data_IF_872658765889
#
_entry.id   IF_872658765889
#
_cell.length_a   1.000
_cell.length_b   1.000
_cell.length_c   1.000
_cell.angle_alpha   90.00
_cell.angle_beta   90.00
_cell.angle_gamma   90.00
#
_symmetry.space_group_name_H-M   'P 1'
#
loop_
_entity.id
_entity.type
_entity.pdbx_description
1 polymer ?
#
# COMPACT_ATOMS: atom_id res chain seq x y z
N UNK A 1 45.57 -116.73 21.44
CA UNK A 1 47.41 -116.51 21.60
C UNK A 1 47.16 -114.84 21.90
N UNK A 2 47.77 -114.40 22.94
CA UNK A 2 48.62 -113.40 23.39
C UNK A 2 48.67 -112.10 23.03
N UNK A 3 48.32 -110.56 23.79
CA UNK A 3 48.75 -110.11 25.21
C UNK A 3 48.00 -109.06 26.06
N UNK A 4 47.09 -108.62 26.09
CA UNK A 4 48.36 -108.03 28.32
C UNK A 4 48.43 -106.86 27.86
N UNK A 5 48.38 -106.09 28.73
CA UNK A 5 47.85 -105.40 29.83
C UNK A 5 48.69 -104.13 30.09
N UNK A 6 47.84 -103.20 30.82
CA UNK A 6 48.37 -102.95 32.04
C UNK A 6 47.73 -100.92 32.31
N UNK A 7 47.08 -100.58 33.11
CA UNK A 7 47.13 -99.63 33.57
C UNK A 7 48.37 -98.53 34.45
N UNK A 8 48.36 -97.30 34.37
CA UNK A 8 48.20 -96.49 36.16
C UNK A 8 47.97 -95.35 36.24
N UNK A 9 48.04 -94.53 37.32
CA UNK A 9 47.42 -93.48 37.97
C UNK A 9 48.10 -92.28 38.45
N UNK A 10 47.46 -91.08 39.21
CA UNK A 10 47.73 -90.22 40.15
C UNK A 10 48.50 -89.31 39.30
N UNK A 11 47.97 -87.89 40.34
CA UNK A 11 48.06 -86.79 41.01
C UNK A 11 48.98 -85.89 40.99
N UNK A 12 48.43 -84.75 41.20
CA UNK A 12 49.02 -83.72 41.87
C UNK A 12 50.36 -82.21 42.28
N UNK A 13 50.06 -81.12 41.79
CA UNK A 13 50.34 -79.99 42.72
C UNK A 13 51.36 -79.06 42.06
N UNK A 14 51.34 -77.69 41.85
CA UNK A 14 51.47 -76.75 41.82
C UNK A 14 53.05 -76.13 41.94
N UNK A 15 53.65 -75.32 41.39
CA UNK A 15 53.81 -73.75 42.13
C UNK A 15 53.97 -72.45 40.50
N UNK A 16 53.60 -71.38 41.35
CA UNK A 16 54.31 -70.05 40.83
C UNK A 16 53.68 -69.34 39.34
N UNK A 17 52.40 -68.15 39.74
CA UNK A 17 52.03 -67.19 38.88
C UNK A 17 52.19 -65.26 39.47
N UNK A 18 53.22 -65.33 38.81
CA UNK A 18 53.23 -63.69 39.03
C UNK A 18 54.21 -62.84 38.62
N UNK A 19 53.63 -63.09 36.66
CA UNK A 19 53.62 -62.26 35.97
C UNK A 19 52.13 -61.74 35.34
N UNK A 20 51.84 -63.23 34.90
CA UNK A 20 50.70 -62.64 33.94
C UNK A 20 49.52 -61.62 34.89
N UNK A 21 48.85 -62.47 35.87
CA UNK A 21 47.90 -61.43 36.59
C UNK A 21 47.97 -60.08 36.60
N UNK A 22 49.40 -59.67 36.66
CA UNK A 22 49.06 -58.01 36.47
C UNK A 22 48.90 -57.14 35.21
N UNK A 23 49.46 -58.15 33.98
CA UNK A 23 48.71 -58.16 32.45
C UNK A 23 47.28 -58.15 32.19
N UNK A 24 46.26 -59.10 33.25
CA UNK A 24 45.27 -59.44 32.60
C UNK A 24 44.44 -58.69 33.59
N UNK A 25 44.55 -57.75 34.50
CA UNK A 25 43.87 -56.96 34.89
C UNK A 25 44.02 -55.73 34.20
N UNK A 26 45.27 -55.03 33.55
CA UNK A 26 45.72 -54.29 32.85
C UNK A 26 44.36 -54.46 31.96
N UNK A 27 44.60 -55.28 30.85
CA UNK A 27 43.56 -55.97 29.93
C UNK A 27 41.93 -55.60 30.14
N UNK A 28 41.95 -55.94 31.26
CA UNK A 28 40.52 -56.33 31.71
C UNK A 28 40.07 -54.39 31.73
N UNK A 29 40.79 -53.55 32.46
CA UNK A 29 40.85 -52.77 32.86
C UNK A 29 40.47 -51.88 31.41
N UNK A 30 41.21 -51.76 30.86
CA UNK A 30 41.51 -50.85 29.15
C UNK A 30 40.16 -51.71 28.10
N UNK A 31 40.33 -52.47 28.41
CA UNK A 31 38.38 -53.17 27.95
C UNK A 31 37.42 -52.45 28.67
N UNK A 32 37.13 -53.17 30.08
CA UNK A 32 35.92 -51.91 30.69
C UNK A 32 35.97 -49.90 30.32
N UNK A 33 37.25 -49.67 30.07
CA UNK A 33 37.49 -48.17 29.59
C UNK A 33 36.98 -47.84 28.05
N UNK A 34 37.20 -49.11 27.35
CA UNK A 34 36.38 -49.01 26.19
C UNK A 34 34.88 -49.22 25.76
N UNK A 35 34.84 -50.39 26.45
CA UNK A 35 33.12 -50.81 26.59
C UNK A 35 32.35 -49.08 27.24
N UNK A 36 33.02 -48.73 28.19
CA UNK A 36 32.49 -47.65 29.00
C UNK A 36 32.43 -46.08 28.07
N UNK A 37 33.46 -46.56 26.86
CA UNK A 37 32.81 -45.10 25.71
C UNK A 37 32.15 -45.49 24.82
N UNK A 38 32.19 -46.44 24.86
CA UNK A 38 31.13 -47.23 23.78
C UNK A 38 30.04 -46.94 24.34
N UNK A 39 29.77 -47.19 25.25
CA UNK A 39 28.02 -47.23 25.88
C UNK A 39 27.62 -45.63 26.35
N UNK A 40 28.94 -44.99 26.52
CA UNK A 40 28.55 -43.06 26.59
C UNK A 40 28.76 -42.61 25.10
N UNK A 41 29.44 -43.48 24.25
CA UNK A 41 28.92 -43.04 22.73
C UNK A 41 27.62 -43.32 22.32
N UNK A 42 27.33 -44.44 22.85
CA UNK A 42 25.89 -44.91 22.58
C UNK A 42 24.78 -43.95 22.98
N UNK A 43 25.32 -43.79 24.49
CA UNK A 43 23.94 -43.39 25.09
C UNK A 43 24.02 -41.87 24.23
N UNK A 44 25.17 -41.14 24.59
CA UNK A 44 24.84 -39.48 23.82
C UNK A 44 23.81 -39.73 21.92
N UNK A 45 24.98 -40.84 21.59
CA UNK A 45 24.10 -41.17 20.19
C UNK A 45 22.52 -41.47 20.14
N UNK A 46 21.91 -42.19 21.20
CA UNK A 46 20.69 -42.36 21.00
C UNK A 46 20.20 -41.29 21.68
N UNK A 47 20.73 -40.17 23.04
CA UNK A 47 20.17 -39.25 23.92
C UNK A 47 20.20 -38.02 22.87
N UNK A 48 21.02 -37.95 21.72
CA UNK A 48 20.76 -36.91 20.84
C UNK A 48 20.00 -37.37 20.17
N UNK A 49 19.94 -38.43 19.54
CA UNK A 49 18.73 -38.96 18.74
C UNK A 49 17.39 -39.10 19.15
N UNK A 50 17.43 -39.12 20.69
CA UNK A 50 15.61 -39.19 21.76
C UNK A 50 15.72 -37.60 21.87
N UNK A 51 17.13 -36.44 22.10
CA UNK A 51 16.52 -34.70 22.52
C UNK A 51 16.38 -33.84 21.00
N UNK A 52 16.82 -34.38 19.88
CA UNK A 52 16.43 -33.61 18.62
C UNK A 52 15.27 -33.78 18.18
N UNK A 53 14.44 -34.44 19.05
CA UNK A 53 12.64 -34.83 18.31
C UNK A 53 11.98 -34.47 19.10
N UNK A 54 12.27 -33.49 20.23
CA UNK A 54 10.76 -32.93 20.95
C UNK A 54 10.44 -31.48 20.40
N UNK A 55 11.03 -30.75 18.95
CA UNK A 55 10.32 -29.82 19.14
C UNK A 55 8.98 -30.27 17.89
N UNK A 56 7.84 -30.42 18.30
CA UNK A 56 6.47 -30.51 17.71
C UNK A 56 6.38 -30.27 16.29
N UNK A 57 6.87 -30.76 15.49
CA UNK A 57 6.66 -30.81 13.98
C UNK A 57 5.44 -31.82 13.97
N UNK A 58 4.75 -31.28 13.83
CA UNK A 58 3.01 -32.21 13.57
C UNK A 58 3.26 -32.24 11.98
N UNK A 59 3.51 -33.88 11.86
CA UNK A 59 4.00 -34.39 11.17
C UNK A 59 2.28 -34.97 10.35
N UNK A 60 1.27 -33.94 9.71
CA UNK A 60 0.36 -34.50 9.58
C UNK A 60 0.37 -35.52 8.09
N UNK A 61 -0.55 -36.16 8.21
CA UNK A 61 -0.57 -37.46 7.13
C UNK A 61 -1.21 -36.50 5.74
N UNK A 62 -1.26 -36.67 4.66
CA UNK A 62 -2.03 -36.14 3.57
C UNK A 62 -3.51 -35.88 3.90
N UNK A 63 -4.09 -37.17 4.24
CA UNK A 63 -5.73 -37.14 4.67
C UNK A 63 -5.86 -35.70 6.01
N UNK A 64 -5.02 -35.63 6.91
CA UNK A 64 -5.21 -34.92 7.83
C UNK A 64 -5.08 -33.22 7.50
N UNK A 65 -3.77 -33.33 6.38
CA UNK A 65 -3.87 -31.84 5.53
C UNK A 65 -5.15 -31.77 4.73
N UNK A 66 -5.64 -32.40 4.32
CA UNK A 66 -6.56 -32.99 3.57
C UNK A 66 -7.68 -31.89 4.06
N UNK A 67 -8.28 -32.63 5.54
CA UNK A 67 -9.53 -32.25 6.52
C UNK A 67 -9.19 -30.68 6.97
N UNK A 68 -8.02 -30.82 7.26
CA UNK A 68 -7.69 -29.13 7.67
C UNK A 68 -7.66 -28.02 6.48
N UNK A 69 -7.68 -28.52 5.19
CA UNK A 69 -7.83 -27.63 3.75
C UNK A 69 -9.14 -27.64 3.88
N UNK A 70 -10.16 -29.06 4.25
CA UNK A 70 -11.38 -28.56 3.84
C UNK A 70 -11.74 -27.77 5.23
N UNK A 71 -11.68 -28.13 6.30
CA UNK A 71 -12.31 -27.30 7.73
C UNK A 71 -12.09 -25.76 7.28
N UNK A 72 -10.45 -25.49 6.66
CA UNK A 72 -10.33 -24.26 6.86
C UNK A 72 -11.02 -23.28 5.09
N UNK A 73 -11.25 -23.97 4.30
CA UNK A 73 -12.08 -23.78 3.40
C UNK A 73 -13.63 -23.54 3.53
N UNK A 74 -14.07 -24.42 4.45
CA UNK A 74 -15.44 -24.18 4.91
C UNK A 74 -15.34 -23.12 5.96
N UNK A 75 -14.56 -23.24 7.16
CA UNK A 75 -14.82 -21.56 7.76
C UNK A 75 -14.53 -20.44 6.68
N UNK A 76 -13.44 -20.15 6.12
CA UNK A 76 -13.46 -18.90 4.88
C UNK A 76 -14.48 -18.92 4.48
N UNK A 77 -15.23 -20.14 4.03
CA UNK A 77 -16.39 -19.84 3.18
C UNK A 77 -17.81 -19.28 3.82
N UNK A 78 -17.77 -19.73 5.33
CA UNK A 78 -18.77 -19.34 5.90
C UNK A 78 -18.70 -17.53 6.15
N UNK A 79 -17.38 -17.50 6.46
CA UNK A 79 -16.87 -16.17 6.97
C UNK A 79 -17.38 -15.15 5.87
N UNK A 80 -16.93 -15.08 4.58
CA UNK A 80 -17.41 -14.84 3.49
C UNK A 80 -18.70 -14.78 3.32
N UNK A 81 -19.67 -15.50 3.41
CA UNK A 81 -21.29 -15.29 3.73
C UNK A 81 -21.84 -14.57 4.47
N UNK A 82 -21.37 -14.93 5.34
CA UNK A 82 -21.48 -14.10 7.12
C UNK A 82 -21.24 -12.52 6.57
N UNK A 83 -20.08 -12.20 5.82
CA UNK A 83 -19.62 -11.10 5.73
C UNK A 83 -20.78 -10.16 4.93
N UNK A 84 -21.15 -11.09 3.81
CA UNK A 84 -21.96 -10.66 2.85
C UNK A 84 -23.35 -10.03 3.05
N UNK A 85 -23.71 -11.59 3.97
CA UNK A 85 -25.22 -11.23 4.99
C UNK A 85 -24.74 -9.69 5.71
N UNK A 86 -24.14 -9.65 6.50
CA UNK A 86 -24.43 -8.91 7.25
C UNK A 86 -23.98 -7.23 6.38
N UNK A 87 -23.33 -7.31 5.66
CA UNK A 87 -23.00 -6.17 4.59
C UNK A 87 -24.51 -5.66 4.02
N UNK A 88 -25.26 -6.55 3.45
CA UNK A 88 -26.44 -6.46 2.96
C UNK A 88 -27.57 -6.08 3.71
N UNK A 89 -27.63 -6.58 5.69
CA UNK A 89 -28.41 -6.28 6.29
C UNK A 89 -28.06 -4.98 6.92
N UNK A 90 -26.78 -4.21 6.74
CA UNK A 90 -26.64 -3.08 7.02
C UNK A 90 -27.08 -1.70 6.14
N UNK A 91 -27.57 -2.37 4.96
CA UNK A 91 -27.64 -1.06 3.88
C UNK A 91 -26.92 -0.98 3.61
N UNK A 92 -25.56 -1.29 2.98
CA UNK A 92 -24.26 -1.38 2.40
C UNK A 92 -24.49 -1.54 0.67
N UNK A 93 -23.89 -0.81 0.20
CA UNK A 93 -24.22 -1.16 -1.37
C UNK A 93 -23.34 -2.28 -1.86
N UNK A 94 -23.69 -2.75 -2.48
CA UNK A 94 -23.26 -4.27 -3.10
C UNK A 94 -21.70 -3.88 -3.55
N UNK A 95 -21.78 -2.83 -4.02
CA UNK A 95 -20.38 -2.40 -4.70
C UNK A 95 -19.66 -2.37 -3.47
N UNK A 96 -19.72 -1.54 -2.18
CA UNK A 96 -19.10 -1.31 -0.97
C UNK A 96 -18.83 -3.10 -0.39
N UNK A 97 -19.49 -3.74 -0.44
CA UNK A 97 -19.69 -5.01 0.31
C UNK A 97 -18.31 -5.62 -0.77
N UNK A 98 -18.51 -5.61 -1.99
CA UNK A 98 -17.81 -6.22 -3.37
C UNK A 98 -15.69 -5.51 -3.15
N UNK A 99 -15.78 -4.29 -2.77
CA UNK A 99 -14.85 -3.80 -2.57
C UNK A 99 -14.25 -3.99 -0.88
N UNK A 100 -14.89 -4.57 -0.24
CA UNK A 100 -14.17 -4.68 1.21
C UNK A 100 -13.62 -6.19 1.14
N UNK A 101 -14.55 -7.15 0.57
CA UNK A 101 -14.34 -8.92 0.68
C UNK A 101 -12.81 -8.87 -0.77
N UNK A 102 -12.92 -8.24 -1.29
CA UNK A 102 -11.51 -8.11 -2.64
C UNK A 102 -10.49 -7.59 -2.03
N UNK A 103 -10.37 -6.55 -1.27
CA UNK A 103 -9.31 -5.93 -0.95
C UNK A 103 -8.58 -6.80 0.01
N UNK A 104 -8.82 -7.92 0.33
CA UNK A 104 -7.63 -8.69 1.37
C UNK A 104 -6.93 -9.06 0.42
N UNK A 105 -7.96 -9.95 -0.59
CA UNK A 105 -7.27 -10.55 -1.69
C UNK A 105 -6.66 -10.17 -2.73
N UNK A 106 -6.35 -8.65 -2.59
CA UNK A 106 -5.57 -7.93 -3.60
C UNK A 106 -5.85 -7.61 -4.97
N UNK A 107 -7.08 -7.44 -4.47
CA UNK A 107 -8.02 -7.11 -6.17
C UNK A 107 -8.87 -5.86 -5.94
N UNK A 108 -8.64 -4.75 -6.74
CA UNK A 108 -9.16 -3.55 -7.23
C UNK A 108 -10.65 -3.67 -7.66
N UNK A 109 -11.47 -3.46 -7.27
CA UNK A 109 -13.01 -3.40 -8.02
C UNK A 109 -13.67 -2.19 -8.49
N UNK A 110 -13.08 -2.06 -9.49
CA UNK A 110 -14.22 -0.78 -10.55
C UNK A 110 -15.69 -1.58 -11.34
N UNK A 111 -16.24 -0.40 -10.95
CA UNK A 111 -17.25 -0.30 -11.62
C UNK A 111 -17.69 0.58 -12.50
N UNK A 112 -17.87 -0.36 -13.56
CA UNK A 112 -17.96 1.07 -15.10
C UNK A 112 -19.25 0.15 -15.76
N UNK A 113 -20.12 1.20 -16.73
CA UNK A 113 -21.37 0.95 -17.49
C UNK A 113 -22.35 -0.21 -16.67
N UNK A 114 -22.14 0.19 -15.27
CA UNK A 114 -23.20 -1.15 -14.67
C UNK A 114 -22.64 -2.22 -14.38
N UNK A 115 -21.27 -2.10 -15.23
CA UNK A 115 -20.47 -4.08 -14.85
C UNK A 115 -19.45 -3.84 -13.67
N UNK A 116 -18.63 -4.90 -13.09
CA UNK A 116 -17.68 -5.14 -12.84
C UNK A 116 -16.57 -5.73 -13.05
N UNK A 117 -15.53 -5.15 -12.90
CA UNK A 117 -14.36 -5.58 -13.02
C UNK A 117 -13.08 -5.46 -12.03
N UNK A 118 -12.61 -6.61 -12.23
CA UNK A 118 -11.38 -7.05 -11.38
C UNK A 118 -10.37 -6.63 -11.60
N UNK A 119 -9.06 -5.79 -10.74
CA UNK A 119 -7.80 -5.34 -11.37
C UNK A 119 -6.83 -6.50 -10.44
N UNK A 120 -5.86 -6.82 -11.05
CA UNK A 120 -5.17 -7.21 -9.37
C UNK A 120 -4.28 -6.04 -8.89
N UNK A 121 -3.88 -5.98 -7.74
CA UNK A 121 -3.42 -4.99 -7.35
C UNK A 121 -1.40 -5.26 -7.35
N UNK A 122 -1.45 -4.05 -7.80
CA UNK A 122 0.26 -4.00 -7.92
C UNK A 122 1.86 -3.96 -6.41
N UNK A 123 2.65 -5.14 -6.42
CA UNK A 123 2.94 -4.64 -5.49
C UNK A 123 3.78 -4.15 -4.83
N UNK A 124 4.54 -3.57 -6.09
CA UNK A 124 5.91 -2.75 -6.17
C UNK A 124 4.97 -1.12 -6.27
N UNK A 125 3.93 -0.93 -5.57
CA UNK A 125 3.25 0.28 -5.05
C UNK A 125 3.25 0.38 -4.18
N UNK A 126 3.46 2.06 -3.17
CA UNK A 126 3.14 1.80 -1.81
C UNK A 126 1.52 2.18 -1.49
N UNK A 127 1.41 1.01 -0.90
CA UNK A 127 0.59 1.17 0.08
C UNK A 127 -0.85 2.21 0.97
N UNK A 128 -1.75 1.87 0.78
CA UNK A 128 -2.36 3.12 1.23
C UNK A 128 -2.30 2.33 3.05
N UNK A 129 -1.76 3.47 3.85
CA UNK A 129 -1.79 2.96 5.17
C UNK A 129 -2.74 3.27 5.93
N UNK A 130 -3.88 3.78 5.47
CA UNK A 130 -5.20 3.73 6.41
C UNK A 130 -6.09 2.33 5.89
N UNK A 131 -6.49 2.09 7.08
CA UNK A 131 -7.40 0.66 7.00
C UNK A 131 -8.77 1.37 6.08
N UNK A 132 -9.34 0.35 5.44
CA UNK A 132 -10.53 0.49 4.87
C UNK A 132 -11.62 1.19 5.62
N UNK A 133 -12.10 2.51 5.67
CA UNK A 133 -13.37 2.83 6.15
C UNK A 133 -12.55 3.96 7.07
N UNK A 134 -11.38 3.89 7.24
CA UNK A 134 -10.70 5.01 8.42
C UNK A 134 -10.61 6.75 7.81
N UNK A 135 -11.25 6.77 6.98
CA UNK A 135 -11.86 8.62 6.38
C UNK A 135 -13.52 8.38 6.12
N UNK A 136 -13.86 9.13 7.04
CA UNK A 136 -15.53 9.56 7.11
C UNK A 136 -15.71 10.78 6.68
N UNK A 137 -16.57 10.76 5.68
CA UNK A 137 -17.04 12.34 5.10
C UNK A 137 -18.23 12.74 6.34
N UNK A 138 -18.05 14.02 6.33
CA UNK A 138 -19.52 14.81 7.37
C UNK A 138 -19.29 16.14 6.72
N UNK A 139 -20.44 16.00 5.82
CA UNK A 139 -20.86 16.72 4.75
C UNK A 139 -19.71 17.61 4.36
N UNK A 140 -19.04 19.18 4.17
CA UNK A 140 -18.00 19.31 3.52
C UNK A 140 -16.84 18.86 4.12
N UNK A 141 -17.00 18.48 5.00
CA UNK A 141 -15.08 17.79 5.67
C UNK A 141 -15.27 16.45 5.74
N UNK A 142 -14.06 16.28 5.96
CA UNK A 142 -13.34 14.56 5.93
C UNK A 142 -12.34 14.42 7.07
N UNK A 143 -12.67 13.62 8.18
CA UNK A 143 -12.09 13.51 9.25
C UNK A 143 -11.61 11.79 9.16
N UNK A 144 -10.59 11.90 10.21
CA UNK A 144 -10.22 10.29 10.46
C UNK A 144 -10.64 9.66 11.50
N UNK A 145 -11.36 8.56 11.86
CA UNK A 145 -12.50 7.66 12.58
C UNK A 145 -11.14 7.69 13.74
N UNK A 146 -10.42 6.79 12.90
CA UNK A 146 -8.86 6.50 13.70
C UNK A 146 -7.56 6.66 14.22
N UNK A 147 -7.36 7.59 13.72
CA UNK A 147 -6.02 8.32 13.53
C UNK A 147 -5.98 10.07 13.94
N UNK A 148 -5.82 10.43 15.03
CA UNK A 148 -6.23 11.96 15.31
C UNK A 148 -5.07 12.40 15.02
N UNK A 149 -3.54 12.03 14.60
CA UNK A 149 -2.83 12.89 14.21
C UNK A 149 -2.90 13.13 12.89
N UNK A 150 -3.37 12.56 12.28
CA UNK A 150 -3.91 12.72 10.62
C UNK A 150 -4.07 14.25 10.25
N UNK A 151 -3.43 14.82 9.80
CA UNK A 151 -3.99 16.16 9.12
C UNK A 151 -4.75 16.56 8.05
N UNK A 152 -5.78 16.90 7.98
CA UNK A 152 -6.62 16.88 6.87
C UNK A 152 -7.27 18.12 6.77
N UNK A 153 -6.60 18.49 5.60
CA UNK A 153 -7.65 20.08 4.95
C UNK A 153 -8.29 19.62 3.84
N UNK A 154 -9.57 20.49 3.82
CA UNK A 154 -10.48 20.68 2.95
C UNK A 154 -10.27 21.79 2.02
N UNK A 155 -10.99 21.25 0.37
CA UNK A 155 -10.58 22.24 -0.43
C UNK A 155 -11.74 22.06 -1.54
N UNK A 156 -11.36 22.98 -2.85
CA UNK A 156 -12.42 23.28 -3.29
C UNK A 156 -11.55 23.15 -5.33
N UNK A 157 -11.93 22.21 -6.11
CA UNK A 157 -11.03 22.73 -7.60
C UNK A 157 -12.71 23.80 -8.14
N UNK A 158 -11.81 25.28 -8.11
CA UNK A 158 -12.76 25.96 -9.22
C UNK A 158 -11.96 26.03 -10.85
N UNK A 159 -13.54 26.22 -11.41
CA UNK A 159 -13.22 26.93 -12.84
C UNK A 159 -14.16 27.50 -13.29
N UNK A 160 -14.11 28.17 -14.69
CA UNK A 160 -14.85 28.79 -14.97
C UNK A 160 -16.14 28.70 -15.43
N UNK A 161 -16.45 27.37 -15.06
CA UNK A 161 -17.48 26.29 -14.20
C UNK A 161 -18.49 27.22 -13.39
N UNK A 162 -17.53 27.50 -12.35
CA UNK A 162 -18.48 28.45 -11.39
C UNK A 162 -18.55 30.20 -11.40
N UNK A 163 -18.75 30.27 -12.42
CA UNK A 163 -18.71 31.75 -13.11
C UNK A 163 -17.56 32.84 -12.37
N UNK A 164 -18.61 33.63 -11.39
CA UNK A 164 -17.75 34.82 -10.83
C UNK A 164 -17.69 34.92 -9.43
N UNK A 165 -16.23 34.62 -8.54
CA UNK A 165 -16.59 34.30 -7.52
C UNK A 165 -16.37 35.47 -6.43
N UNK A 166 -17.27 35.11 -5.36
CA UNK A 166 -17.29 36.37 -4.64
C UNK A 166 -16.25 36.23 -3.32
N UNK A 167 -15.16 36.62 -3.17
CA UNK A 167 -13.78 36.20 -2.57
C UNK A 167 -14.30 36.69 -0.91
N UNK A 168 -14.65 37.82 -0.93
CA UNK A 168 -15.36 38.30 0.34
C UNK A 168 -16.26 37.80 1.46
N UNK A 169 -17.12 37.21 0.26
CA UNK A 169 -18.13 35.64 0.98
C UNK A 169 -17.70 34.29 1.10
N UNK A 170 -16.77 34.26 0.35
CA UNK A 170 -15.41 32.83 0.10
C UNK A 170 -14.87 32.67 1.19
N UNK A 171 -14.18 33.78 1.89
CA UNK A 171 -13.84 33.93 3.31
C UNK A 171 -14.32 33.10 4.57
N UNK A 172 -16.10 33.25 4.29
CA UNK A 172 -16.89 32.45 5.30
C UNK A 172 -16.82 31.02 4.84
N UNK A 173 -16.53 30.93 3.94
CA UNK A 173 -16.78 29.43 3.12
C UNK A 173 -16.31 27.96 4.63
N UNK A 174 -15.14 28.30 5.09
CA UNK A 174 -14.56 27.68 6.02
C UNK A 174 -13.33 26.93 5.14
N UNK A 175 -13.03 27.31 3.69
CA UNK A 175 -12.02 26.33 3.19
C UNK A 175 -10.90 27.30 3.15
N UNK A 176 -9.53 26.50 3.20
CA UNK A 176 -8.19 26.56 3.70
C UNK A 176 -7.26 26.64 1.94
N UNK A 177 -7.87 26.01 1.52
CA UNK A 177 -6.85 25.70 0.08
C UNK A 177 -8.01 25.09 -1.19
N UNK A 178 -7.29 25.69 -2.49
CA UNK A 178 -8.22 26.02 -3.66
C UNK A 178 -7.28 24.84 -4.57
N UNK A 179 -7.83 24.30 -5.81
CA UNK A 179 -7.06 24.27 -6.81
C UNK A 179 -8.02 25.26 -7.81
N UNK A 180 -7.52 25.18 -9.04
CA UNK A 180 -7.91 26.42 -9.88
C UNK A 180 -7.40 25.69 -11.10
N UNK A 181 -8.33 25.29 -11.81
CA UNK A 181 -8.73 24.65 -13.69
C UNK A 181 -7.53 26.17 -14.25
N UNK A 182 -6.28 25.62 -14.52
CA UNK A 182 -5.64 26.06 -15.95
C UNK A 182 -5.76 25.69 -17.17
N UNK A 183 -6.59 24.67 -17.61
CA UNK A 183 -7.15 24.23 -18.68
C UNK A 183 -6.95 22.89 -19.27
N UNK A 184 -7.64 22.82 -19.93
CA UNK A 184 -7.60 20.73 -20.40
C UNK A 184 -6.78 20.59 -21.73
N UNK A 185 -5.94 19.67 -21.47
CA UNK A 185 -5.08 18.95 -22.33
C UNK A 185 -5.77 18.08 -23.17
N UNK A 186 -6.17 18.59 -24.26
CA UNK A 186 -6.40 17.62 -25.50
C UNK A 186 -5.32 17.53 -26.23
N UNK A 187 -5.67 16.08 -27.31
CA UNK A 187 -4.51 15.54 -27.83
C UNK A 187 -3.67 16.41 -28.33
N UNK A 188 -4.15 17.61 -29.01
CA UNK A 188 -3.37 18.59 -30.01
C UNK A 188 -3.26 20.10 -29.21
N UNK A 189 -3.12 20.20 -27.73
CA UNK A 189 -3.13 21.61 -27.23
C UNK A 189 -3.58 21.49 -25.87
N UNK A 190 -3.04 22.85 -25.37
CA UNK A 190 -3.89 23.06 -23.91
C UNK A 190 -4.72 24.17 -24.50
N UNK A 191 -6.31 23.54 -23.88
CA UNK A 191 -7.33 24.72 -23.61
C UNK A 191 -7.28 25.66 -22.52
N UNK A 192 -6.70 27.07 -22.41
CA UNK A 192 -6.39 27.57 -21.15
C UNK A 192 -8.11 27.62 -20.56
N UNK A 193 -8.10 27.45 -18.89
CA UNK A 193 -9.29 28.29 -18.66
C UNK A 193 -9.47 29.58 -18.42
N UNK A 194 -10.75 30.13 -18.90
CA UNK A 194 -11.35 31.71 -19.14
C UNK A 194 -11.07 32.37 -18.16
N UNK A 195 -11.02 31.91 -16.63
CA UNK A 195 -11.60 32.53 -15.24
C UNK A 195 -9.62 32.38 -14.73
N UNK A 196 -9.20 31.47 -15.45
CA UNK A 196 -7.78 31.27 -14.98
C UNK A 196 -7.08 32.76 -13.96
N UNK A 197 -6.81 33.76 -14.97
CA UNK A 197 -6.02 34.38 -15.21
C UNK A 197 -6.77 35.34 -13.52
N UNK A 198 -7.86 35.99 -13.54
CA UNK A 198 -8.90 36.40 -12.89
C UNK A 198 -8.71 35.80 -11.08
N UNK A 199 -9.53 34.66 -11.29
CA UNK A 199 -9.22 34.16 -9.92
C UNK A 199 -7.56 33.71 -9.62
N UNK A 200 -7.14 33.54 -9.86
CA UNK A 200 -5.93 33.47 -9.53
C UNK A 200 -4.86 34.72 -9.05
N UNK A 201 -5.33 36.11 -9.83
CA UNK A 201 -5.20 36.90 -8.61
C UNK A 201 -5.79 37.61 -7.48
N UNK A 202 -7.38 37.05 -7.37
CA UNK A 202 -7.71 37.54 -6.57
C UNK A 202 -7.57 36.57 -5.28
N UNK A 203 -7.49 35.34 -5.75
CA UNK A 203 -6.79 34.30 -4.57
C UNK A 203 -5.34 35.11 -4.29
N UNK A 204 -4.70 34.88 -4.80
CA UNK A 204 -3.25 35.68 -4.43
C UNK A 204 -3.96 36.65 -3.61
N UNK A 205 -4.34 37.70 -3.28
CA UNK A 205 -5.10 39.33 -2.56
C UNK A 205 -5.57 38.52 -1.45
N UNK A 206 -6.21 37.58 -1.63
CA UNK A 206 -6.97 37.24 -0.19
C UNK A 206 -5.75 36.37 0.32
N UNK A 207 -4.72 35.95 0.18
CA UNK A 207 -3.84 34.82 0.45
C UNK A 207 -4.28 32.96 0.69
N UNK A 208 -4.91 33.02 -0.36
CA UNK A 208 -5.48 31.70 -0.41
C UNK A 208 -4.68 30.75 -0.81
N UNK A 209 -4.04 29.61 -0.26
CA UNK A 209 -3.20 28.95 -0.73
C UNK A 209 -3.49 28.02 -2.03
N UNK A 210 -3.21 28.79 -2.86
CA UNK A 210 -4.06 27.77 -4.33
C UNK A 210 -3.05 26.87 -5.31
N UNK A 211 -3.52 26.11 -5.59
CA UNK A 211 -2.94 25.17 -6.44
C UNK A 211 -3.27 24.96 -7.89
N UNK A 212 -2.76 24.08 -9.10
CA UNK A 212 -3.12 24.46 -10.86
C UNK A 212 -3.38 22.84 -10.88
N UNK A 213 -4.91 22.77 -11.83
CA UNK A 213 -5.13 21.71 -12.59
C UNK A 213 -5.17 21.74 -13.88
N UNK A 214 -4.73 20.76 -14.52
CA UNK A 214 -4.11 20.52 -15.32
C UNK A 214 -5.55 19.45 -16.06
N UNK A 215 -6.62 19.74 -16.91
CA UNK A 215 -7.52 18.24 -17.04
C UNK A 215 -6.62 17.97 -17.96
N UNK A 216 -6.84 16.31 -18.26
CA UNK A 216 -6.35 15.60 -19.34
C UNK A 216 -7.38 14.66 -20.15
N UNK A 217 -8.01 15.10 -21.06
CA UNK A 217 -9.27 14.34 -21.31
C UNK A 217 -8.54 13.62 -22.68
N UNK A 218 -7.32 13.61 -23.41
CA UNK A 218 -7.31 12.74 -24.57
C UNK A 218 -5.28 12.61 -23.87
N UNK A 219 -4.97 11.37 -24.27
CA UNK A 219 -3.35 11.20 -24.48
C UNK A 219 -2.70 12.17 -25.63
N UNK A 220 -1.64 12.47 -25.88
CA UNK A 220 -1.18 14.00 -26.27
C UNK A 220 -0.44 13.18 -27.36
N UNK A 221 -0.20 13.47 -28.52
CA UNK A 221 0.13 13.08 -29.76
C UNK A 221 1.74 12.91 -29.78
N UNK A 222 2.31 12.39 -30.23
CA UNK A 222 3.87 12.26 -30.03
C UNK A 222 4.35 13.69 -30.41
N UNK A 223 4.28 14.31 -31.63
CA UNK A 223 4.56 15.32 -32.57
C UNK A 223 4.47 16.79 -31.61
N UNK A 224 3.05 16.47 -30.67
CA UNK A 224 2.22 17.80 -29.95
C UNK A 224 2.97 17.75 -28.43
N UNK A 225 3.91 16.85 -28.17
CA UNK A 225 4.36 16.57 -26.22
C UNK A 225 5.11 17.94 -26.33
N UNK A 226 6.04 18.36 -27.34
CA UNK A 226 7.18 19.75 -27.21
C UNK A 226 5.98 20.65 -26.79
N UNK A 227 5.02 20.63 -27.63
CA UNK A 227 4.55 22.01 -27.74
C UNK A 227 3.08 21.93 -26.31
N UNK A 228 2.72 20.95 -25.99
CA UNK A 228 1.59 21.08 -24.94
C UNK A 228 2.31 21.20 -23.67
N UNK A 229 3.55 20.71 -23.68
CA UNK A 229 4.97 20.69 -22.32
C UNK A 229 4.77 22.14 -21.90
N UNK A 230 5.51 22.40 -23.27
CA UNK A 230 6.21 24.12 -23.61
C UNK A 230 4.48 25.01 -22.70
N UNK A 231 3.49 24.85 -23.72
CA UNK A 231 1.94 25.70 -22.82
C UNK A 231 1.80 25.13 -21.53
N UNK A 232 1.64 24.49 -21.22
CA UNK A 232 1.54 24.13 -19.89
C UNK A 232 2.61 24.73 -18.71
N UNK A 233 4.10 24.52 -19.06
CA UNK A 233 5.32 25.45 -18.53
C UNK A 233 5.19 26.96 -18.30
N UNK A 234 4.59 27.64 -19.90
CA UNK A 234 4.37 28.90 -19.69
C UNK A 234 3.01 29.45 -18.93
N UNK A 235 2.02 28.19 -18.95
CA UNK A 235 1.06 28.71 -18.01
C UNK A 235 1.41 28.93 -16.45
N UNK A 236 1.95 27.68 -16.06
CA UNK A 236 2.74 27.63 -14.51
C UNK A 236 3.27 28.95 -14.29
N UNK A 237 4.38 29.36 -15.30
CA UNK A 237 5.19 30.32 -15.34
C UNK A 237 4.68 31.78 -15.24
N UNK A 238 3.18 32.06 -16.17
CA UNK A 238 2.42 33.53 -16.06
C UNK A 238 1.81 33.67 -14.62
N UNK A 239 1.04 32.47 -14.04
CA UNK A 239 1.11 32.31 -12.95
C UNK A 239 1.96 32.93 -11.64
N UNK A 240 3.35 32.32 -11.89
CA UNK A 240 4.11 32.67 -11.14
C UNK A 240 4.32 34.36 -11.15
N UNK A 241 4.67 34.70 -12.24
CA UNK A 241 5.38 36.29 -12.53
C UNK A 241 3.92 37.45 -12.29
N UNK A 242 2.52 36.78 -12.19
CA UNK A 242 1.94 37.78 -11.84
C UNK A 242 1.60 38.41 -10.50
N UNK A 243 1.92 37.08 -9.56
CA UNK A 243 2.31 37.00 -8.12
C UNK A 243 3.52 38.19 -8.09
N UNK A 244 4.32 38.09 -8.58
CA UNK A 244 5.78 38.82 -8.58
C UNK A 244 5.86 40.22 -8.37
N UNK A 245 4.05 40.76 -9.31
CA UNK A 245 4.66 42.19 -9.47
C UNK A 245 3.76 42.96 -8.40
N UNK A 246 2.95 42.21 -7.71
CA UNK A 246 1.59 42.83 -6.95
C UNK A 246 2.22 42.36 -5.34
N UNK A 247 2.53 41.17 -4.89
CA UNK A 247 3.02 41.25 -3.23
C UNK A 247 4.67 41.42 -2.97
N UNK A 248 4.55 41.18 -1.69
CA UNK A 248 6.23 40.94 -0.97
C UNK A 248 6.72 39.78 -1.52
N UNK A 249 8.18 39.67 -1.41
CA UNK A 249 8.91 38.17 -1.72
C UNK A 249 8.53 37.34 -0.75
N UNK A 250 8.45 37.52 0.32
CA UNK A 250 8.21 36.72 1.72
C UNK A 250 7.02 35.88 1.18
N UNK A 251 5.84 36.78 1.05
CA UNK A 251 4.62 36.41 0.86
C UNK A 251 4.71 35.34 -0.54
N UNK A 252 5.07 36.07 -1.59
CA UNK A 252 5.52 34.90 -2.84
C UNK A 252 6.39 33.49 -2.50
N UNK A 253 6.89 33.93 -2.03
CA UNK A 253 7.94 32.71 -1.67
C UNK A 253 6.62 31.54 -0.50
N UNK A 254 6.16 32.00 0.45
CA UNK A 254 4.74 30.96 0.97
C UNK A 254 4.01 30.67 0.04
N UNK A 255 3.19 31.30 -0.79
CA UNK A 255 2.68 30.92 -1.88
C UNK A 255 2.79 30.27 -2.70
N UNK A 256 3.80 30.35 -3.20
CA UNK A 256 4.39 28.86 -4.29
C UNK A 256 5.19 28.10 -3.43
N UNK A 257 5.78 27.69 -2.45
CA UNK A 257 6.24 26.59 -1.73
C UNK A 257 5.57 25.81 -1.60
N UNK A 258 5.84 24.35 -2.14
CA UNK A 258 4.63 22.92 -2.22
C UNK A 258 4.05 23.13 -3.26
N UNK A 259 3.68 24.34 -4.27
CA UNK A 259 2.65 24.28 -5.56
C UNK A 259 1.75 23.04 -5.71
N UNK A 260 0.98 22.44 -5.34
CA UNK A 260 0.58 21.31 -6.25
C UNK A 260 0.03 21.68 -7.43
N UNK A 261 0.61 20.83 -8.61
CA UNK A 261 0.27 20.65 -9.84
C UNK A 261 -0.99 19.98 -10.05
N UNK A 262 -2.01 20.02 -10.21
CA UNK A 262 -2.66 18.79 -10.19
C UNK A 262 -3.02 17.80 -11.64
N UNK A 263 -2.47 16.74 -12.42
CA UNK A 263 -2.51 16.04 -13.55
C UNK A 263 -3.75 15.33 -13.66
N UNK A 264 -5.12 16.16 -13.84
CA UNK A 264 -6.19 15.40 -13.59
C UNK A 264 -6.54 14.45 -14.69
N UNK A 265 -6.47 13.34 -14.66
CA UNK A 265 -7.04 12.72 -15.64
C UNK A 265 -8.68 12.26 -16.24
N UNK A 266 -9.30 12.28 -17.28
CA UNK A 266 -10.61 12.18 -17.65
C UNK A 266 -10.39 10.35 -17.45
N UNK A 267 -11.05 9.40 -16.85
CA UNK A 267 -10.89 8.05 -16.98
C UNK A 267 -11.22 7.79 -18.61
N UNK A 268 -10.99 7.25 -19.46
CA UNK A 268 -11.29 6.13 -20.59
C UNK A 268 -13.28 6.09 -19.83
N UNK A 269 -13.70 5.87 -21.58
CA UNK A 269 -15.51 5.52 -21.52
C UNK A 269 -15.28 3.81 -21.30
N UNK A 270 -14.18 3.26 -22.12
CA UNK A 270 -13.94 1.80 -22.21
C UNK A 270 -13.07 1.42 -21.32
N UNK A 271 -13.33 0.19 -20.66
CA UNK A 271 -12.41 -0.68 -19.73
C UNK A 271 -11.52 -1.21 -20.09
N UNK A 272 -10.91 -1.90 -21.69
CA UNK A 272 -10.17 -2.24 -22.08
C UNK A 272 -9.55 -0.86 -22.74
N UNK A 273 -8.12 -0.93 -22.13
CA UNK A 273 -7.29 0.34 -22.67
C UNK A 273 -6.12 -0.97 -23.36
N UNK A 274 -6.37 -0.59 -25.19
CA UNK A 274 -4.99 -1.04 -25.70
C UNK A 274 -3.95 -0.81 -25.22
N UNK A 275 -2.72 -1.95 -25.20
CA UNK A 275 -1.24 -1.76 -24.96
C UNK A 275 -0.75 -0.25 -25.17
N UNK A 276 -0.48 -0.26 -26.57
CA UNK A 276 -0.43 1.11 -27.24
C UNK A 276 -1.27 2.40 -26.02
N UNK A 277 -2.23 2.59 -26.46
CA UNK A 277 -2.85 3.44 -25.64
C UNK A 277 -2.96 4.04 -24.22
N UNK A 278 -2.49 2.91 -23.58
CA UNK A 278 -1.77 2.70 -22.29
C UNK A 278 -0.56 3.28 -22.37
N UNK A 279 0.10 3.05 -22.86
CA UNK A 279 1.92 3.62 -23.03
C UNK A 279 2.11 5.35 -23.43
N UNK A 280 0.71 5.45 -24.32
CA UNK A 280 0.21 6.85 -25.12
C UNK A 280 -0.27 7.51 -23.85
N UNK A 281 -0.93 7.27 -23.04
CA UNK A 281 -1.04 7.63 -21.28
C UNK A 281 -0.09 8.17 -20.81
N UNK A 282 0.68 6.89 -20.39
CA UNK A 282 1.26 6.80 -19.53
C UNK A 282 2.83 7.86 -19.97
N UNK A 283 3.40 7.92 -21.55
CA UNK A 283 4.56 8.76 -21.72
C UNK A 283 3.97 10.74 -22.13
N UNK A 284 2.24 10.78 -21.90
CA UNK A 284 1.67 11.58 -21.66
C UNK A 284 1.82 12.46 -20.77
N UNK A 285 1.22 11.69 -19.30
CA UNK A 285 1.63 11.79 -17.82
C UNK A 285 2.91 12.12 -17.74
N UNK A 286 4.22 11.54 -17.56
CA UNK A 286 5.72 11.73 -17.40
C UNK A 286 5.94 12.94 -18.23
N UNK A 287 5.58 13.04 -19.42
CA UNK A 287 6.35 14.86 -20.18
C UNK A 287 5.60 15.59 -19.52
N UNK A 288 4.21 15.68 -18.61
CA UNK A 288 3.47 17.10 -18.56
C UNK A 288 4.52 16.48 -16.58
N UNK A 289 4.25 16.03 -16.29
CA UNK A 289 5.20 15.97 -14.88
C UNK A 289 6.48 16.16 -14.74
N UNK A 290 7.42 16.15 -15.90
CA UNK A 290 8.80 16.51 -16.44
C UNK A 290 8.65 17.98 -16.38
N UNK A 291 7.25 18.80 -17.16
CA UNK A 291 6.84 19.96 -17.55
C UNK A 291 6.88 20.65 -16.11
N UNK A 292 5.83 19.94 -15.43
CA UNK A 292 5.67 20.86 -14.12
C UNK A 292 6.83 20.75 -13.32
N UNK A 293 7.59 20.17 -13.28
CA UNK A 293 9.11 20.18 -11.87
C UNK A 293 9.78 21.01 -12.81
N UNK A 294 9.94 21.30 -14.02
CA UNK A 294 10.92 22.57 -14.66
C UNK A 294 10.36 23.78 -14.34
N UNK A 295 9.36 24.09 -14.07
CA UNK A 295 9.02 25.57 -13.64
C UNK A 295 8.90 25.42 -11.81
N UNK A 296 9.39 24.33 -11.45
CA UNK A 296 9.50 24.16 -9.52
C UNK A 296 8.35 24.08 -9.16
N UNK A 297 7.45 23.23 -10.12
CA UNK A 297 5.65 22.82 -9.51
C UNK A 297 6.57 21.48 -8.40
N UNK A 298 5.11 21.05 -7.80
CA UNK A 298 5.27 19.29 -7.39
C UNK A 298 4.03 18.56 -8.21
N UNK A 299 4.39 17.73 -9.23
CA UNK A 299 3.20 17.37 -10.19
C UNK A 299 2.57 16.30 -9.15
N UNK A 300 1.32 16.20 -9.19
CA UNK A 300 0.04 15.07 -8.82
C UNK A 300 -0.46 14.73 -9.72
N UNK A 301 -0.52 13.25 -9.92
CA UNK A 301 -1.37 12.74 -10.82
C UNK A 301 -2.75 12.24 -10.17
N UNK A 302 -3.88 12.61 -11.14
CA UNK A 302 -5.35 12.40 -10.47
C UNK A 302 -6.07 11.57 -11.48
N UNK A 303 -6.53 10.51 -10.78
CA UNK A 303 -7.89 9.50 -11.41
C UNK A 303 -8.45 8.70 -10.23
N UNK A 304 -9.73 8.34 -11.20
CA UNK A 304 -10.44 6.92 -10.14
C UNK A 304 -9.58 5.95 -10.46
N UNK A 305 -10.49 4.57 -9.32
CA UNK A 305 -9.96 3.36 -9.66
C UNK A 305 -9.82 2.87 -10.59
N UNK A 306 -10.30 3.48 -11.58
CA UNK A 306 -9.93 2.95 -13.12
C UNK A 306 -8.55 2.98 -13.87
N UNK A 307 -8.69 4.20 -13.45
CA UNK A 307 -7.40 4.88 -14.50
C UNK A 307 -6.22 4.87 -13.60
N UNK A 308 -5.91 4.34 -12.27
CA UNK A 308 -4.76 3.64 -11.64
C UNK A 308 -4.69 1.93 -12.25
N UNK A 309 -5.76 1.29 -12.20
CA UNK A 309 -5.72 0.13 -12.12
C UNK A 309 -5.21 -0.33 -14.00
N UNK A 310 -5.46 0.52 -14.61
CA UNK A 310 -5.63 0.31 -15.98
C UNK A 310 -4.94 1.54 -17.06
N UNK A 311 -5.74 2.31 -16.88
CA UNK A 311 -5.65 3.39 -18.03
C UNK A 311 -3.97 3.81 -17.99
N UNK A 312 -3.29 3.91 -17.65
CA UNK A 312 -1.78 3.86 -17.39
C UNK A 312 -1.02 3.13 -16.90
N UNK A 313 0.18 2.96 -16.30
CA UNK A 313 1.15 1.85 -16.28
C UNK A 313 1.47 3.30 -14.59
N UNK A 314 1.23 2.41 -13.48
CA UNK A 314 0.89 3.44 -12.39
C UNK A 314 2.56 2.59 -11.81
N UNK A 315 2.77 1.61 -12.62
CA UNK A 315 4.13 1.24 -11.55
C UNK A 315 5.40 1.89 -12.21
N UNK A 316 5.55 2.43 -13.11
CA UNK A 316 6.52 3.66 -13.71
C UNK A 316 6.13 5.09 -13.03
N UNK A 317 5.02 5.52 -12.88
CA UNK A 317 4.32 6.86 -12.24
C UNK A 317 4.39 6.40 -10.26
N UNK A 318 4.71 5.34 -10.10
CA UNK A 318 4.41 5.59 -8.23
C UNK A 318 5.19 6.44 -7.46
N UNK A 319 6.17 7.13 -7.83
CA UNK A 319 6.60 7.71 -7.08
C UNK A 319 5.99 9.38 -7.13
N UNK A 320 4.96 9.27 -8.03
CA UNK A 320 3.94 10.83 -7.53
C UNK A 320 3.28 10.92 -6.69
N UNK A 321 2.58 11.98 -6.36
CA UNK A 321 1.89 12.14 -5.42
C UNK A 321 0.15 11.87 -6.06
N UNK A 322 0.01 11.00 -5.25
CA UNK A 322 -2.00 10.74 -5.81
C UNK A 322 -3.22 11.83 -5.60
N UNK A 323 -3.65 11.75 -6.31
CA UNK A 323 -5.23 12.74 -6.26
C UNK A 323 -6.14 11.54 -6.31
N UNK A 324 -7.09 11.26 -5.77
CA UNK A 324 -7.92 10.14 -5.89
C UNK A 324 -9.70 10.74 -6.22
N UNK A 325 -10.15 10.06 -7.08
CA UNK A 325 -11.51 11.04 -7.70
C UNK A 325 -12.22 9.30 -6.88
N UNK A 326 -12.55 9.78 -5.60
CA UNK A 326 -13.59 8.46 -5.33
C UNK A 326 -14.60 9.19 -4.51
N UNK A 327 -16.26 8.84 -5.48
CA UNK A 327 -16.96 9.71 -4.79
C UNK A 327 -18.25 8.76 -3.80
N UNK A 328 -17.84 8.09 -3.77
CA UNK A 328 -18.35 6.52 -2.47
C UNK A 328 -17.74 7.01 -1.44
N UNK A 329 -19.19 7.02 -0.22
CA UNK A 329 -18.59 7.23 1.09
C UNK A 329 -17.39 6.29 1.65
N UNK A 330 -16.90 6.00 1.08
CA UNK A 330 -15.37 5.06 2.11
C UNK A 330 -14.46 5.45 0.76
N UNK A 331 -13.60 5.28 1.00
CA UNK A 331 -12.05 5.74 -0.19
C UNK A 331 -11.78 4.00 -0.11
N UNK A 332 -11.68 3.46 -1.33
CA UNK A 332 -11.38 2.22 -1.58
C UNK A 332 -10.13 1.92 -2.01
N UNK A 333 -9.38 3.21 -2.35
CA UNK A 333 -8.26 2.96 -3.18
C UNK A 333 -6.79 2.02 -2.00
N UNK A 334 -6.42 1.12 -2.56
CA UNK A 334 -5.09 0.05 -1.75
C UNK A 334 -3.74 0.63 -1.78
N UNK A 335 -3.84 2.47 -2.61
CA UNK A 335 -2.36 2.25 -2.67
C UNK A 335 -1.81 4.47 -2.09
N UNK A 336 -1.44 4.68 -1.49
CA UNK A 336 -1.54 5.82 -0.79
C UNK A 336 -1.36 7.17 -1.50
N UNK A 337 -2.33 7.79 -1.11
CA UNK A 337 -2.90 9.12 -1.75
C UNK A 337 -2.81 10.25 -1.06
N UNK A 338 -2.35 11.62 -1.47
CA UNK A 338 -2.07 12.98 -0.56
C UNK A 338 -3.39 13.53 -0.90
N UNK A 339 -4.48 13.25 -1.72
CA UNK A 339 -5.61 13.75 -2.12
C UNK A 339 -6.90 13.41 -2.14
N UNK A 340 -8.16 13.18 -1.78
CA UNK A 340 -8.99 12.62 -1.54
C UNK A 340 -10.07 13.53 -2.75
N UNK A 341 -10.86 13.41 -3.83
CA UNK A 341 -12.01 14.00 -4.10
C UNK A 341 -13.08 12.92 -3.98
N UNK A 342 -14.05 13.26 -3.16
CA UNK A 342 -14.71 13.05 -2.33
C UNK A 342 -16.24 13.22 -2.82
N UNK A 343 -16.41 14.77 -3.85
CA UNK A 343 -18.04 15.08 -4.05
C UNK A 343 -17.83 16.25 -4.99
N UNK A 344 -18.73 15.73 -6.07
CA UNK A 344 -19.33 17.41 -6.53
C UNK A 344 -20.10 18.04 -6.75
N UNK A 345 -20.97 18.03 -5.45
CA UNK A 345 -22.06 19.14 -4.83
C UNK A 345 -21.93 19.70 -3.64
N UNK A 346 -20.54 20.01 -3.83
CA UNK A 346 -20.04 21.36 -2.87
C UNK A 346 -20.60 22.99 -2.61
N UNK A 347 -21.57 22.95 -2.37
CA UNK A 347 -22.36 24.37 -2.17
C UNK A 347 -21.52 25.31 -1.01
N UNK A 348 -21.30 26.47 -1.40
CA UNK A 348 -20.81 27.16 -0.55
C UNK A 348 -20.86 29.10 -0.54
N UNK A 349 -20.83 29.60 0.48
CA UNK A 349 -20.66 31.06 0.24
C UNK A 349 -20.01 31.52 -0.80
N UNK A 350 -20.06 32.32 -1.94
CA UNK A 350 -19.21 33.56 -2.70
C UNK A 350 -18.88 32.34 -3.89
N UNK A 351 -19.48 31.30 -4.14
CA UNK A 351 -19.09 30.13 -4.98
C UNK A 351 -20.81 30.11 -5.50
N UNK A 352 -20.81 30.43 -7.12
CA UNK A 352 -21.97 30.26 -7.73
C UNK A 352 -21.81 28.65 -8.16
N UNK A 353 -23.26 28.04 -8.22
CA UNK A 353 -23.10 26.75 -8.17
C UNK A 353 -22.52 25.59 -7.52
N UNK A 354 -22.23 24.61 -8.08
CA UNK A 354 -21.67 23.35 -7.57
C UNK A 354 -20.40 23.42 -7.60
N UNK A 355 -19.56 23.48 -6.50
CA UNK A 355 -17.86 23.03 -6.62
C UNK A 355 -17.54 21.42 -6.31
N UNK A 356 -16.38 21.18 -6.55
CA UNK A 356 -15.50 20.00 -6.68
C UNK A 356 -14.83 19.75 -5.04
N UNK A 357 -15.21 19.07 -4.07
CA UNK A 357 -14.46 19.19 -2.54
C UNK A 357 -13.61 18.41 -2.72
N UNK A 358 -12.41 18.20 -1.93
CA UNK A 358 -11.31 17.13 -2.12
C UNK A 358 -10.80 17.63 -0.70
N UNK A 359 -9.98 16.77 -0.03
CA UNK A 359 -9.19 16.86 1.52
C UNK A 359 -8.21 16.27 0.72
N UNK A 360 -6.79 17.21 1.36
CA UNK A 360 -5.76 17.09 1.71
C UNK A 360 -5.45 15.92 2.82
N UNK A 361 -4.63 15.31 2.80
CA UNK A 361 -4.16 14.02 3.82
C UNK A 361 -2.52 14.08 4.17
N UNK A 362 -2.21 14.99 5.19
CA UNK A 362 -1.16 15.11 5.30
C UNK A 362 -0.82 13.68 6.39
N UNK A 363 0.50 13.74 6.87
CA UNK A 363 1.51 13.33 8.10
C UNK A 363 1.07 11.46 7.93
N UNK A 364 0.86 10.96 6.55
CA UNK A 364 0.48 9.93 6.83
C UNK A 364 1.84 8.57 6.97
N UNK A 365 2.94 9.64 7.40
CA UNK A 365 4.19 8.78 7.41
C UNK A 365 3.64 8.44 9.41
N UNK A 366 3.29 9.07 10.17
CA UNK A 366 3.50 9.27 11.08
C UNK A 366 2.32 8.16 11.54
N UNK A 367 1.34 7.80 10.56
CA UNK A 367 0.62 6.75 10.50
C UNK A 367 1.10 5.07 10.33
N UNK A 368 1.90 5.20 9.21
CA UNK A 368 2.99 4.26 9.16
C UNK A 368 4.03 3.54 9.93
N UNK A 369 3.96 4.81 10.73
CA UNK A 369 5.46 4.25 11.73
C UNK A 369 4.58 3.51 12.64
N UNK A 370 3.07 3.96 13.75
CA UNK A 370 2.22 3.32 14.17
C UNK A 370 2.30 2.19 14.04
N UNK A 371 1.61 1.90 12.43
CA UNK A 371 1.27 0.66 12.22
C UNK A 371 2.90 -1.08 12.11
N UNK A 372 4.03 -0.10 11.77
CA UNK A 372 4.48 -1.15 11.24
C UNK A 372 5.55 -1.36 12.81
N UNK A 373 5.14 -0.20 14.10
CA UNK A 373 5.68 -0.52 15.42
C UNK A 373 4.55 -1.22 15.74
N UNK A 374 2.99 -1.39 15.47
CA UNK A 374 2.39 -2.57 15.70
C UNK A 374 2.25 -3.80 15.39
N UNK A 375 2.59 -4.21 13.88
CA UNK A 375 3.09 -5.47 13.59
C UNK A 375 4.14 -6.10 14.61
N UNK A 376 5.21 -5.31 15.02
CA UNK A 376 6.40 -5.35 16.05
C UNK A 376 6.24 -5.98 17.41
N UNK A 377 4.90 -5.82 17.93
CA UNK A 377 5.10 -5.73 19.30
C UNK A 377 3.95 -7.04 19.32
N UNK A 378 3.03 -7.32 18.02
CA UNK A 378 2.22 -8.38 18.12
C UNK A 378 2.98 -9.72 17.99
N UNK A 379 4.13 -9.56 17.53
CA UNK A 379 5.28 -10.90 17.39
C UNK A 379 6.06 -10.91 18.81
N UNK A 380 5.75 -10.47 19.73
CA UNK A 380 6.19 -10.14 21.08
C UNK A 380 4.94 -11.07 22.14
N UNK A 381 3.81 -10.83 22.14
CA UNK A 381 2.84 -11.63 22.53
C UNK A 381 2.53 -12.98 22.66
N UNK A 382 2.74 -13.46 21.74
CA UNK A 382 2.40 -15.28 21.10
C UNK A 382 3.95 -15.50 21.89
N UNK A 383 5.07 -15.37 23.06
CA UNK A 383 5.86 -15.71 23.28
C UNK A 383 5.74 -16.34 24.99
N UNK A 384 4.83 -15.60 25.70
CA UNK A 384 4.65 -15.86 27.16
C UNK A 384 4.27 -16.39 28.04
N UNK A 385 2.64 -16.97 26.60
CA UNK A 385 1.96 -17.40 27.43
C UNK A 385 1.88 -19.51 27.44
N UNK A 386 3.04 -19.65 27.34
CA UNK A 386 3.44 -21.38 27.62
C UNK A 386 4.47 -21.39 28.34
N UNK A 387 4.24 -20.97 29.93
CA UNK A 387 5.54 -21.68 30.51
C UNK A 387 4.73 -21.42 32.18
N UNK A 388 3.56 -22.08 32.49
CA UNK A 388 3.69 -22.96 33.93
C UNK A 388 2.98 -24.01 33.73
#
# INVERSE_FOLDING_TARGET
MNANLNHTNKNDKEHRSHPHTLYLVNIIFLCCLTIASLLFALITFFGVSGRGMAGMRKFYTARQIDSIREEAEEKERRSILLQIQSSLESGRSTTQMLREIFYESKTIVVVKGGRYYFYPMIDDVERNPLPYGALERSGRRVASAVYDELDISCGVVLSDANGKIDWERFADSGIEEIMLAAGNVVGNGLARDEQLDRNWKEAFEKEIKTGLCFEISEPVRDEMVAGVSQAVRDTIRECREAVTTEGSLQDQKEFFEDLPILLRLRAERDVHVEKEKREEWTRTIRSLCDAVKKEGGVPVIGGDLFTFAAQFDLKGLKNYPRWLIEHDEIASFPYSFLFWEYSLEGHMEGVPGDAVLYARIENTEAVKEIMDGAETDSGKDTETEAGK
#
